data_IF_959926201624
#
_entry.id   IF_959926201624
#
_cell.length_a   1.000
_cell.length_b   1.000
_cell.length_c   1.000
_cell.angle_alpha   90.00
_cell.angle_beta   90.00
_cell.angle_gamma   90.00
#
_symmetry.space_group_name_H-M   'P 1'
#
loop_
_entity.id
_entity.type
_entity.pdbx_description
1 polymer ?
#
# COMPACT_ATOMS: atom_id res chain seq x y z
N UNK A 1 -11.13 20.70 19.17
CA UNK A 1 -12.70 19.70 19.62
C UNK A 1 -13.38 20.25 18.55
N UNK A 2 -12.87 21.85 17.58
CA UNK A 2 -13.73 21.86 16.42
C UNK A 2 -13.52 21.57 15.29
N UNK A 3 -12.20 21.25 14.47
CA UNK A 3 -12.17 20.38 13.49
C UNK A 3 -12.93 19.28 12.82
N UNK A 4 -13.06 18.07 14.29
CA UNK A 4 -13.78 17.01 13.64
C UNK A 4 -15.28 17.29 12.91
N UNK A 5 -16.19 18.16 13.59
CA UNK A 5 -17.29 18.50 13.00
C UNK A 5 -17.26 19.17 11.06
N UNK A 6 -16.44 19.64 10.84
CA UNK A 6 -16.72 19.94 9.19
C UNK A 6 -15.99 19.25 8.08
N UNK A 7 -16.10 18.10 8.64
CA UNK A 7 -15.52 17.04 7.32
C UNK A 7 -16.42 16.14 7.27
N UNK A 8 -17.39 15.70 7.95
CA UNK A 8 -19.16 15.08 8.16
C UNK A 8 -19.77 15.33 6.57
N UNK A 9 -19.64 16.57 5.82
CA UNK A 9 -20.17 16.52 4.49
C UNK A 9 -19.16 16.06 3.43
N UNK A 10 -18.06 15.86 3.65
CA UNK A 10 -17.48 15.53 2.21
C UNK A 10 -16.56 14.64 2.78
N UNK A 11 -17.03 13.27 2.34
CA UNK A 11 -16.07 11.88 2.93
C UNK A 11 -14.52 11.86 2.73
N UNK A 12 -14.21 10.81 3.72
CA UNK A 12 -12.79 10.94 3.88
C UNK A 12 -12.04 10.86 2.61
N UNK A 13 -10.73 11.26 1.70
CA UNK A 13 -10.00 10.80 0.55
C UNK A 13 -9.04 9.95 1.13
N UNK A 14 -9.22 8.77 0.53
CA UNK A 14 -7.91 8.18 0.92
C UNK A 14 -7.13 7.52 -0.23
N UNK A 15 -6.13 7.61 -0.73
CA UNK A 15 -5.34 6.55 -1.94
C UNK A 15 -4.13 5.62 -1.75
N UNK A 16 -5.25 4.39 -2.05
CA UNK A 16 -3.95 3.62 -1.78
C UNK A 16 -3.58 2.70 -3.29
N UNK A 17 -2.34 3.01 -3.05
CA UNK A 17 -1.47 2.34 -4.44
C UNK A 17 -0.96 0.78 -3.97
N UNK A 18 -1.04 -0.15 -5.07
CA UNK A 18 -1.48 -1.35 -4.76
C UNK A 18 -0.26 -2.25 -6.27
N UNK A 19 1.59 -2.56 -5.35
CA UNK A 19 2.49 -2.70 -6.25
C UNK A 19 2.95 -4.16 -6.01
N UNK A 20 3.59 -5.16 -7.20
CA UNK A 20 4.33 -6.31 -6.94
C UNK A 20 4.28 -7.33 -8.22
N UNK A 21 4.02 -8.18 -7.85
CA UNK A 21 4.98 -8.61 -9.49
C UNK A 21 3.60 -9.25 -10.10
N UNK A 22 3.49 -9.46 -11.48
CA UNK A 22 2.68 -10.27 -11.59
C UNK A 22 2.32 -11.72 -11.47
N UNK A 23 0.70 -11.76 -10.85
CA UNK A 23 -0.32 -12.97 -10.72
C UNK A 23 0.28 -13.29 -8.90
N UNK A 24 0.45 -12.11 -8.20
CA UNK A 24 0.47 -12.12 -7.06
C UNK A 24 -0.81 -12.02 -6.19
N UNK A 25 -2.01 -11.54 -6.70
CA UNK A 25 -3.28 -11.34 -6.14
C UNK A 25 -3.66 -10.10 -6.24
N UNK A 26 -3.08 -8.87 -6.52
CA UNK A 26 -3.32 -7.70 -6.26
C UNK A 26 -4.69 -7.24 -6.69
N UNK A 27 -5.24 -7.26 -7.93
CA UNK A 27 -6.57 -7.11 -8.68
C UNK A 27 -7.41 -7.70 -7.41
N UNK A 28 -7.44 -9.48 -7.41
CA UNK A 28 -8.51 -9.68 -6.60
C UNK A 28 -8.58 -9.41 -4.71
N UNK A 29 -7.31 -8.59 -4.24
CA UNK A 29 -7.08 -7.96 -2.61
C UNK A 29 -7.76 -6.93 -3.13
N UNK A 30 -7.97 -5.94 -4.05
CA UNK A 30 -9.06 -4.94 -4.39
C UNK A 30 -10.03 -5.29 -4.39
N UNK A 31 -10.54 -5.98 -5.27
CA UNK A 31 -11.95 -6.41 -5.46
C UNK A 31 -12.42 -6.68 -3.66
N UNK A 32 -11.79 -7.83 -2.97
CA UNK A 32 -12.30 -7.98 -1.68
C UNK A 32 -12.04 -6.88 -1.05
N UNK A 33 -11.24 -6.34 -0.66
CA UNK A 33 -11.21 -4.60 -0.04
C UNK A 33 -12.69 -4.18 -0.39
N UNK A 34 -13.04 -3.70 -1.55
CA UNK A 34 -13.79 -3.23 -1.97
C UNK A 34 -15.38 -4.11 -1.55
N UNK A 35 -15.17 -5.16 -1.38
CA UNK A 35 -16.44 -6.08 -1.61
C UNK A 35 -17.18 -5.76 -2.87
N UNK A 36 -16.63 -5.54 -4.09
CA UNK A 36 -17.19 -5.53 -4.94
C UNK A 36 -16.12 -5.81 -6.65
N UNK A 37 -16.60 -6.34 -7.69
CA UNK A 37 -15.51 -6.11 -8.70
C UNK A 37 -15.15 -4.62 -8.66
N UNK A 38 -14.03 -3.92 -9.00
CA UNK A 38 -13.26 -3.03 -9.25
C UNK A 38 -12.88 -3.05 -10.33
N UNK A 39 -11.66 -4.14 -10.01
CA UNK A 39 -10.98 -4.04 -11.36
C UNK A 39 -11.22 -5.28 -12.09
N UNK A 40 -11.13 -5.60 -13.32
CA UNK A 40 -11.22 -6.12 -14.21
C UNK A 40 -10.02 -7.15 -14.26
N UNK A 41 -10.36 -8.96 -13.96
CA UNK A 41 -9.13 -9.59 -14.32
C UNK A 41 -8.85 -9.52 -15.34
N UNK A 42 -7.43 -9.56 -16.02
CA UNK A 42 -6.76 -9.35 -17.22
C UNK A 42 -6.69 -10.83 -17.55
N UNK A 43 -7.83 -11.76 -18.11
CA UNK A 43 -8.23 -13.04 -18.75
C UNK A 43 -7.13 -13.03 -20.31
N UNK A 44 -6.44 -13.70 -20.07
CA UNK A 44 -5.88 -13.99 -21.52
C UNK A 44 -5.82 -15.14 -21.90
N UNK A 45 -7.20 -15.44 -22.24
CA UNK A 45 -7.71 -16.31 -22.79
C UNK A 45 -8.03 -16.27 -24.59
N UNK A 46 -7.88 -14.81 -24.93
CA UNK A 46 -8.03 -14.80 -26.20
C UNK A 46 -6.53 -15.00 -26.49
N UNK A 47 -6.23 -15.87 -27.76
CA UNK A 47 -5.00 -16.41 -28.50
C UNK A 47 -4.81 -15.36 -29.63
N UNK A 48 -5.76 -14.62 -29.57
CA UNK A 48 -5.93 -13.04 -30.58
C UNK A 48 -5.54 -11.83 -30.19
N UNK A 49 -5.76 -12.19 -28.91
CA UNK A 49 -5.22 -10.59 -27.44
C UNK A 49 -4.01 -10.64 -27.48
N UNK A 50 -3.37 -12.24 -27.26
CA UNK A 50 -2.36 -12.49 -26.55
C UNK A 50 -0.90 -11.78 -26.90
N UNK A 51 -0.97 -11.14 -28.66
CA UNK A 51 -0.25 -10.41 -28.92
C UNK A 51 -0.40 -8.85 -28.71
N UNK A 52 -1.37 -8.21 -27.92
CA UNK A 52 -1.43 -6.97 -27.46
C UNK A 52 -0.83 -6.66 -26.06
N UNK A 53 0.29 -6.38 -26.29
CA UNK A 53 0.58 -5.86 -24.59
C UNK A 53 0.00 -4.65 -24.42
N UNK A 54 -1.16 -4.32 -24.27
CA UNK A 54 -1.93 -3.14 -23.75
C UNK A 54 -0.57 -2.08 -23.17
N UNK A 55 -0.60 -1.22 -23.62
CA UNK A 55 0.79 -0.36 -22.91
C UNK A 55 0.47 0.02 -21.42
N UNK A 56 0.94 -0.33 -20.27
CA UNK A 56 0.53 -0.74 -18.68
C UNK A 56 0.94 0.77 -18.19
N UNK A 57 -1.35 1.25 -18.50
CA UNK A 57 -1.17 3.12 -18.01
C UNK A 57 -1.58 2.78 -16.31
N UNK A 58 -1.21 3.11 -15.53
CA UNK A 58 -0.99 3.25 -14.03
C UNK A 58 -2.64 3.92 -13.93
N UNK A 59 -3.69 3.56 -14.12
CA UNK A 59 -5.28 3.93 -13.88
C UNK A 59 -5.53 4.14 -12.53
N UNK A 60 -6.18 5.33 -11.58
CA UNK A 60 -6.73 5.52 -10.52
C UNK A 60 -7.70 5.53 -10.85
N UNK A 61 -8.70 4.29 -9.96
CA UNK A 61 -9.91 4.15 -9.54
C UNK A 61 -10.83 4.65 -8.38
N UNK A 62 -11.62 5.70 -8.41
CA UNK A 62 -12.15 6.15 -6.89
C UNK A 62 -13.12 5.61 -6.96
N UNK A 63 -13.47 4.75 -5.71
CA UNK A 63 -14.64 4.12 -5.06
C UNK A 63 -15.40 4.44 -3.92
N UNK A 64 -16.57 5.24 -3.90
CA UNK A 64 -17.26 5.64 -2.41
C UNK A 64 -17.38 4.02 -1.40
N UNK A 65 -16.87 4.21 -0.36
CA UNK A 65 -16.97 3.03 0.62
C UNK A 65 -17.58 3.70 1.59
N UNK A 66 -18.89 2.94 2.20
CA UNK A 66 -19.03 3.37 3.78
C UNK A 66 -18.61 1.81 4.64
N UNK A 67 -17.61 2.94 5.65
CA UNK A 67 -17.27 1.68 6.63
C UNK A 67 -18.43 1.33 7.44
N UNK A 68 -18.85 1.82 8.37
CA UNK A 68 -19.74 1.83 9.62
C UNK A 68 -21.24 1.88 9.10
N UNK A 69 -22.35 1.37 10.28
CA UNK A 69 -23.44 1.28 10.35
C UNK A 69 -23.69 3.05 10.68
N UNK A 70 -22.67 3.79 11.22
CA UNK A 70 -22.78 5.11 11.57
C UNK A 70 -22.42 6.35 10.30
N UNK A 71 -22.15 5.57 9.31
CA UNK A 71 -22.38 6.54 8.31
C UNK A 71 -21.50 6.85 7.55
N UNK A 72 -20.05 6.72 8.17
CA UNK A 72 -18.73 7.54 7.89
C UNK A 72 -18.68 7.11 6.20
N UNK A 73 -18.72 7.53 5.41
CA UNK A 73 -18.38 7.75 3.46
C UNK A 73 -16.86 7.92 3.93
N UNK A 74 -16.14 7.02 3.20
CA UNK A 74 -14.80 6.69 2.22
C UNK A 74 -14.81 6.78 1.14
N UNK A 75 -14.45 7.71 0.27
CA UNK A 75 -13.52 8.25 -1.25
C UNK A 75 -12.27 7.21 -0.93
N UNK A 76 -12.08 6.15 -1.91
CA UNK A 76 -10.98 5.26 -1.62
C UNK A 76 -10.73 5.39 -3.06
N UNK A 77 -9.38 6.01 -3.27
CA UNK A 77 -8.77 5.79 -4.91
C UNK A 77 -7.90 4.86 -4.83
N UNK A 78 -8.00 4.02 -5.46
CA UNK A 78 -6.93 2.81 -5.56
C UNK A 78 -6.27 2.99 -7.01
N UNK A 79 -4.69 2.97 -6.84
CA UNK A 79 -3.87 3.17 -8.18
C UNK A 79 -3.56 1.82 -8.03
N UNK A 80 -3.65 0.67 -9.31
CA UNK A 80 -3.52 -0.41 -9.27
C UNK A 80 -2.20 -0.41 -10.47
N UNK A 81 -1.00 -0.67 -10.40
CA UNK A 81 0.31 -0.79 -11.04
C UNK A 81 0.25 -1.51 -12.11
N UNK A 82 1.31 -1.54 -13.17
CA UNK A 82 1.20 -2.75 -13.89
C UNK A 82 1.97 -3.58 -13.27
N UNK A 83 1.63 -5.88 -13.51
CA UNK A 83 3.10 -5.71 -12.82
C UNK A 83 4.21 -5.93 -13.48
N UNK A 84 5.29 -6.19 -12.72
CA UNK A 84 6.38 -5.84 -12.95
C UNK A 84 6.91 -7.66 -12.90
N UNK A 85 8.50 -7.77 -13.45
CA UNK A 85 9.31 -9.12 -13.17
C UNK A 85 9.33 -10.35 -14.25
N UNK A 86 8.36 -9.75 -15.29
CA UNK A 86 7.93 -10.77 -15.95
C UNK A 86 9.04 -10.14 -17.37
N UNK A 87 9.37 -9.07 -17.64
CA UNK A 87 10.37 -8.77 -18.43
C UNK A 87 11.62 -8.97 -18.06
N UNK A 88 12.80 -8.85 -19.21
CA UNK A 88 13.80 -9.15 -19.05
C UNK A 88 14.22 -7.93 -18.52
N UNK A 89 13.81 -6.78 -18.91
CA UNK A 89 14.24 -5.57 -18.24
C UNK A 89 12.92 -4.79 -17.68
N UNK A 90 13.20 -4.61 -16.09
CA UNK A 90 11.87 -4.07 -15.47
C UNK A 90 12.23 -2.46 -14.93
N UNK A 91 13.46 -1.88 -15.31
CA UNK A 91 13.76 -0.26 -14.87
C UNK A 91 12.88 0.42 -15.91
N UNK A 92 11.83 0.02 -16.52
CA UNK A 92 11.18 1.14 -16.98
C UNK A 92 9.61 1.05 -16.69
N UNK A 93 9.69 -0.03 -15.93
CA UNK A 93 8.37 -0.24 -14.81
C UNK A 93 8.64 0.28 -13.26
N UNK A 94 10.11 0.05 -13.23
CA UNK A 94 10.35 0.99 -11.96
C UNK A 94 10.40 2.59 -12.08
N UNK A 95 10.67 3.22 -12.89
CA UNK A 95 10.37 4.44 -13.61
C UNK A 95 9.13 5.02 -13.79
N UNK A 96 8.22 3.78 -14.29
CA UNK A 96 6.65 4.68 -14.38
C UNK A 96 6.31 4.62 -12.97
N UNK A 97 6.67 3.95 -11.76
CA UNK A 97 5.75 4.08 -10.83
C UNK A 97 6.34 4.93 -10.01
N UNK A 98 7.46 5.15 -9.72
CA UNK A 98 8.26 6.55 -9.62
C UNK A 98 7.84 7.48 -9.58
N UNK A 99 7.61 7.49 -11.32
CA UNK A 99 7.14 8.82 -11.75
C UNK A 99 6.38 9.54 -11.81
N UNK A 100 4.93 8.42 -11.76
CA UNK A 100 3.54 8.59 -10.77
C UNK A 100 3.74 9.61 -9.57
N UNK A 101 4.29 8.89 -8.66
CA UNK A 101 4.58 9.36 -7.52
C UNK A 101 4.76 10.94 -7.44
N UNK A 102 6.10 11.47 -8.40
CA UNK A 102 6.52 12.28 -8.09
C UNK A 102 5.50 13.43 -8.79
N UNK A 103 4.82 12.70 -9.60
CA UNK A 103 3.39 13.56 -10.19
C UNK A 103 3.11 14.25 -9.80
N UNK A 104 1.89 12.84 -8.57
CA UNK A 104 1.18 13.59 -8.46
C UNK A 104 1.71 14.67 -6.82
N UNK A 105 3.00 14.46 -6.19
CA UNK A 105 3.29 15.74 -5.54
C UNK A 105 3.79 16.90 -6.72
N UNK A 106 3.67 16.84 -7.44
CA UNK A 106 4.46 18.08 -8.27
C UNK A 106 3.03 18.58 -8.96
N UNK A 107 1.73 18.19 -8.99
CA UNK A 107 0.48 18.66 -9.08
C UNK A 107 -0.20 19.33 -8.17
N UNK A 108 0.24 18.74 -6.67
CA UNK A 108 -0.07 19.91 -5.25
C UNK A 108 0.83 20.54 -5.26
N UNK A 109 2.15 20.72 -5.52
CA UNK A 109 2.82 21.94 -5.49
C UNK A 109 2.97 22.71 -6.39
N UNK A 110 2.53 22.77 -6.96
CA UNK A 110 1.62 23.76 -8.39
C UNK A 110 0.41 23.74 -8.54
N UNK A 111 -0.52 23.51 -7.48
CA UNK A 111 -1.77 23.98 -7.12
C UNK A 111 -1.14 24.64 -6.02
N UNK A 112 -0.46 24.23 -4.89
CA UNK A 112 -0.01 25.42 -3.48
C UNK A 112 0.72 26.19 -4.09
N UNK A 113 1.21 26.30 -5.07
CA UNK A 113 2.24 27.49 -5.66
C UNK A 113 1.26 28.49 -6.37
N UNK A 114 -0.08 28.69 -6.52
CA UNK A 114 -1.01 29.46 -7.24
C UNK A 114 -1.61 30.49 -6.49
N UNK A 115 -1.70 31.50 -7.34
CA UNK A 115 -2.08 32.44 -6.18
C UNK A 115 -3.57 32.46 -5.95
N UNK A 116 -4.49 31.74 -7.11
CA UNK A 116 -6.13 31.40 -7.02
C UNK A 116 -6.09 29.90 -7.17
N UNK A 117 -6.01 29.69 -5.80
CA UNK A 117 -6.41 28.02 -5.45
C UNK A 117 -7.78 27.96 -5.83
N UNK A 118 -7.83 26.47 -6.63
CA UNK A 118 -9.22 25.55 -7.05
C UNK A 118 -9.30 24.94 -5.69
N UNK A 119 -10.82 25.33 -5.05
CA UNK A 119 -11.47 24.70 -3.96
C UNK A 119 -12.39 23.28 -4.46
N UNK A 120 -12.04 23.16 -5.48
CA UNK A 120 -12.38 21.50 -5.91
C UNK A 120 -11.04 20.82 -6.71
N UNK A 121 -9.96 21.27 -6.20
CA UNK A 121 -8.69 20.29 -6.25
C UNK A 121 -9.06 19.17 -5.28
N UNK A 122 -8.50 17.73 -5.82
CA UNK A 122 -8.62 16.37 -5.23
C UNK A 122 -7.29 16.63 -4.97
N UNK A 123 -6.95 15.48 -3.53
CA UNK A 123 -6.07 15.04 -3.30
C UNK A 123 -5.53 13.99 -4.10
N UNK A 124 -4.42 13.57 -4.91
CA UNK A 124 -4.34 11.88 -5.30
C UNK A 124 -2.67 11.74 -5.06
N UNK A 125 -2.65 12.35 -3.92
CA UNK A 125 -1.19 12.01 -3.02
C UNK A 125 -1.90 10.16 -2.71
N UNK A 126 -0.56 9.28 -2.48
CA UNK A 126 -0.81 8.00 -2.34
C UNK A 126 -0.26 8.10 -0.86
N UNK A 127 -1.32 8.02 0.23
CA UNK A 127 -1.15 7.81 1.70
C UNK A 127 -0.65 6.22 1.73
N UNK A 128 -0.48 5.05 1.04
CA UNK A 128 -0.27 3.93 1.72
C UNK A 128 0.13 3.39 0.30
N UNK A 129 1.34 2.28 0.04
CA UNK A 129 1.54 1.91 -0.80
C UNK A 129 1.76 -0.09 -0.35
N UNK A 130 0.35 -0.28 -0.35
CA UNK A 130 0.80 -2.35 -0.73
C UNK A 130 1.57 -2.70 -1.28
N UNK A 131 3.07 -3.63 -0.92
CA UNK A 131 3.91 -4.03 -1.45
C UNK A 131 3.76 -5.46 -1.33
N UNK A 132 3.58 -6.24 -2.66
CA UNK A 132 3.33 -7.07 -2.75
C UNK A 132 4.50 -8.32 -3.58
N UNK A 133 4.95 -9.28 -2.11
CA UNK A 133 5.56 -10.14 -2.36
C UNK A 133 5.47 -11.67 -2.80
N UNK A 134 6.15 -12.06 -3.99
CA UNK A 134 5.79 -13.36 -3.87
C UNK A 134 5.72 -14.23 -2.81
N UNK A 135 4.96 -15.27 -2.82
CA UNK A 135 5.22 -16.51 -1.60
C UNK A 135 6.37 -17.31 -2.46
N UNK A 136 7.75 -17.20 -2.95
CA UNK A 136 8.61 -18.00 -2.62
C UNK A 136 8.89 -18.90 -1.63
N UNK A 137 8.64 -18.46 -0.44
CA UNK A 137 9.00 -19.39 0.38
C UNK A 137 10.75 -19.00 1.49
N UNK A 138 11.18 -18.09 0.05
CA UNK A 138 12.81 -17.58 0.66
C UNK A 138 12.59 -15.93 1.00
N UNK A 139 13.56 -15.39 1.41
CA UNK A 139 13.65 -13.85 1.54
C UNK A 139 13.36 -13.40 0.42
N UNK A 140 13.59 -12.02 0.64
CA UNK A 140 13.51 -11.10 -0.92
C UNK A 140 14.10 -11.18 -1.79
N UNK A 141 13.81 -11.15 -3.10
CA UNK A 141 14.32 -11.03 -4.05
C UNK A 141 14.86 -9.61 -4.40
N UNK A 142 16.36 -9.54 -5.19
CA UNK A 142 17.40 -8.55 -5.24
C UNK A 142 16.28 -7.22 -6.30
N UNK A 143 15.26 -7.93 -6.85
CA UNK A 143 14.32 -6.73 -7.51
C UNK A 143 13.30 -6.36 -6.48
N UNK A 144 12.96 -6.73 -5.70
CA UNK A 144 12.12 -6.18 -4.64
C UNK A 144 12.90 -5.65 -3.73
N UNK A 145 13.79 -5.76 -3.44
CA UNK A 145 14.65 -4.72 -2.27
C UNK A 145 14.89 -3.47 -3.22
N UNK A 146 15.52 -3.52 -4.29
CA UNK A 146 15.75 -2.09 -5.08
C UNK A 146 14.47 -1.45 -5.35
N UNK A 147 13.61 -1.86 -5.74
CA UNK A 147 12.38 -1.31 -5.70
C UNK A 147 11.47 -0.80 -4.53
N UNK A 148 11.82 -1.47 -3.57
CA UNK A 148 10.90 -1.39 -2.00
C UNK A 148 11.80 0.43 -1.98
N UNK A 149 13.24 -0.06 -1.99
CA UNK A 149 14.36 1.45 -1.70
C UNK A 149 14.09 2.74 -2.47
N UNK A 150 13.38 2.72 -3.59
CA UNK A 150 13.66 3.61 -4.50
C UNK A 150 12.19 4.37 -4.45
N UNK A 151 10.84 3.11 -3.93
CA UNK A 151 9.60 4.10 -3.55
C UNK A 151 9.30 4.37 -2.03
N UNK A 152 10.22 3.73 -1.11
CA UNK A 152 10.24 4.12 0.29
C UNK A 152 9.77 5.77 0.87
N UNK A 153 10.97 6.81 0.16
CA UNK A 153 11.23 8.10 0.23
C UNK A 153 9.82 8.52 -0.13
N UNK A 154 9.19 8.30 -1.21
CA UNK A 154 7.94 8.99 -1.64
C UNK A 154 6.44 8.27 -1.38
N UNK A 155 6.48 6.90 -0.78
CA UNK A 155 5.12 6.56 -0.15
C UNK A 155 5.25 5.64 1.31
N UNK A 156 4.36 5.53 1.98
CA UNK A 156 4.54 4.00 2.77
C UNK A 156 4.27 3.28 2.73
N UNK A 157 5.49 2.74 1.87
CA UNK A 157 5.43 0.53 1.53
C UNK A 157 4.91 0.10 3.44
N UNK A 158 4.08 -0.96 2.82
CA UNK A 158 3.98 -1.85 3.63
C UNK A 158 3.97 -3.17 2.71
N UNK A 159 4.89 -4.31 3.24
CA UNK A 159 5.14 -5.29 2.87
C UNK A 159 4.05 -6.44 3.08
N UNK A 160 3.82 -6.87 2.27
CA UNK A 160 2.34 -8.26 2.05
C UNK A 160 2.81 -9.51 1.40
N UNK A 161 2.60 -9.98 1.86
CA UNK A 161 3.09 -11.78 1.27
C UNK A 161 1.68 -12.12 0.14
N UNK A 162 1.46 -11.90 -0.86
CA UNK A 162 0.45 -12.54 -1.89
C UNK A 162 0.31 -13.98 -1.65
N UNK A 163 -1.06 -14.24 -2.63
CA UNK A 163 -1.45 -15.58 -2.14
C UNK A 163 -0.57 -16.59 -0.76
N UNK A 164 -0.85 -16.19 -0.23
CA UNK A 164 0.23 -17.34 1.24
C UNK A 164 -0.68 -18.44 1.86
N UNK A 165 -1.69 -18.70 0.59
CA UNK A 165 -2.33 -20.03 0.52
C UNK A 165 -1.55 -21.23 -0.36
N UNK A 166 -0.65 -20.47 -0.75
CA UNK A 166 0.33 -21.04 -1.74
C UNK A 166 1.76 -21.86 -0.92
N UNK A 167 1.42 -21.55 0.66
CA UNK A 167 2.79 -21.47 1.59
C UNK A 167 2.09 -22.32 2.44
N UNK A 168 2.66 -23.87 3.45
CA UNK A 168 2.17 -23.94 4.63
C UNK A 168 2.42 -23.61 6.08
N UNK A 169 1.89 -23.43 6.97
CA UNK A 169 1.94 -22.33 7.97
C UNK A 169 3.00 -22.55 8.56
N UNK A 170 4.08 -23.57 8.04
CA UNK A 170 6.00 -23.78 8.52
C UNK A 170 6.55 -22.79 8.10
N UNK A 171 6.68 -23.24 6.66
CA UNK A 171 7.39 -22.18 4.97
C UNK A 171 6.86 -20.60 5.03
N UNK A 172 5.43 -20.38 5.62
CA UNK A 172 5.11 -19.14 5.64
C UNK A 172 5.29 -18.01 6.93
N UNK A 173 5.78 -18.71 8.13
CA UNK A 173 6.77 -18.49 8.97
C UNK A 173 7.92 -18.65 9.26
N UNK A 174 8.64 -19.29 8.15
CA UNK A 174 10.15 -19.37 8.27
C UNK A 174 10.12 -17.96 6.98
N UNK A 175 9.47 -17.79 5.74
CA UNK A 175 9.29 -16.54 5.17
C UNK A 175 8.90 -15.48 5.42
N UNK A 176 8.01 -15.37 6.52
CA UNK A 176 7.49 -14.07 7.01
C UNK A 176 9.29 -13.38 7.77
N UNK A 177 10.21 -14.41 8.63
CA UNK A 177 11.02 -14.36 9.28
C UNK A 177 11.84 -13.58 8.30
N UNK A 178 12.45 -14.37 7.25
CA UNK A 178 13.76 -14.33 6.04
C UNK A 178 13.27 -12.78 5.46
N UNK A 179 12.02 -12.57 5.49
CA UNK A 179 11.77 -11.29 5.00
C UNK A 179 12.18 -10.00 5.73
N UNK A 180 11.72 -10.49 7.09
CA UNK A 180 11.83 -9.20 8.24
C UNK A 180 13.58 -8.74 8.15
N UNK A 181 14.07 -9.78 8.19
CA UNK A 181 15.52 -10.10 8.55
C UNK A 181 16.33 -9.08 7.08
N UNK A 182 15.63 -9.66 5.89
CA UNK A 182 16.22 -8.93 5.10
C UNK A 182 16.01 -7.64 5.22
N UNK A 183 14.37 -6.91 5.29
CA UNK A 183 14.05 -5.49 5.12
C UNK A 183 15.30 -4.91 6.58
N UNK A 184 15.71 -5.74 7.27
CA UNK A 184 16.23 -5.21 8.80
C UNK A 184 17.75 -5.13 8.07
N UNK A 185 18.42 -5.82 7.33
CA UNK A 185 19.97 -6.09 6.78
C UNK A 185 19.97 -4.80 5.73
N UNK A 186 19.01 -4.86 4.85
CA UNK A 186 19.40 -3.95 3.35
C UNK A 186 18.70 -2.67 4.42
N UNK A 187 18.22 -2.33 5.44
CA UNK A 187 17.73 -0.76 6.26
C UNK A 187 16.57 -0.34 4.72
N UNK A 188 15.45 -1.43 4.60
CA UNK A 188 14.80 -0.69 3.76
C UNK A 188 13.51 -0.15 4.61
N UNK A 189 13.05 1.38 3.99
CA UNK A 189 12.46 2.51 4.81
C UNK A 189 10.56 1.51 4.72
N UNK A 190 10.16 0.80 5.39
CA UNK A 190 9.02 0.24 5.51
C UNK A 190 8.13 1.06 6.95
N UNK A 191 6.55 1.29 6.42
CA UNK A 191 6.21 1.73 7.32
C UNK A 191 5.96 0.56 8.67
N UNK A 192 6.10 0.57 9.78
CA UNK A 192 6.28 -0.18 10.49
C UNK A 192 5.39 0.15 12.24
N UNK A 193 4.20 0.60 11.91
CA UNK A 193 2.96 0.71 12.80
C UNK A 193 2.87 1.84 14.60
N UNK A 194 4.68 2.97 14.05
CA UNK A 194 4.93 3.63 14.97
C UNK A 194 4.03 3.25 16.57
N UNK A 195 4.50 3.09 17.66
CA UNK A 195 3.98 3.53 18.61
C UNK A 195 4.62 4.01 20.34
N UNK A 196 4.19 4.97 21.11
CA UNK A 196 5.21 5.07 22.18
C UNK A 196 4.03 4.73 23.29
N UNK A 197 5.12 3.93 24.12
CA UNK A 197 4.51 3.39 25.44
C UNK A 197 4.43 4.09 26.15
N UNK A 198 5.07 5.98 26.50
CA UNK A 198 4.79 6.46 27.17
C UNK A 198 3.59 7.86 26.87
N UNK A 199 3.39 7.65 25.69
CA UNK A 199 2.14 8.73 25.29
C UNK A 199 0.99 7.95 24.96
N UNK A 200 1.11 6.77 24.30
CA UNK A 200 -0.14 6.29 23.52
C UNK A 200 -0.61 5.58 24.80
N UNK A 201 -2.25 5.31 24.51
CA UNK A 201 -2.54 4.80 25.51
C UNK A 201 -2.74 2.84 25.43
N UNK A 202 -3.28 2.37 26.40
CA UNK A 202 -2.91 1.20 26.55
C UNK A 202 -3.24 0.31 25.26
N UNK A 203 -4.75 0.70 25.24
CA UNK A 203 -5.67 0.08 24.01
C UNK A 203 -4.82 0.19 22.34
N UNK A 204 -3.77 1.33 22.10
CA UNK A 204 -3.50 1.84 21.15
C UNK A 204 -2.05 0.83 20.74
N UNK A 205 -1.26 1.15 21.89
CA UNK A 205 0.08 0.00 22.26
C UNK A 205 -0.25 -1.14 21.60
N UNK A 206 -1.07 -1.85 22.45
CA UNK A 206 -1.80 -3.28 22.24
C UNK A 206 -2.43 -3.66 20.60
N UNK A 207 -2.42 -2.93 19.89
CA UNK A 207 -3.49 -3.35 18.08
C UNK A 207 -2.08 -2.45 17.69
N UNK A 208 -1.11 -1.69 17.96
CA UNK A 208 0.09 -1.68 17.17
C UNK A 208 1.19 -2.61 17.27
N UNK A 209 1.39 -3.27 18.63
CA UNK A 209 2.44 -4.05 18.91
C UNK A 209 1.52 -5.52 17.88
N UNK A 210 0.73 -5.39 17.99
CA UNK A 210 0.03 -6.97 17.52
C UNK A 210 -0.01 -6.67 15.86
N UNK A 211 -0.40 -5.29 15.03
CA UNK A 211 0.14 -5.18 13.83
C UNK A 211 1.05 -5.55 13.26
N UNK A 212 2.40 -4.85 14.28
CA UNK A 212 4.23 -5.52 13.80
C UNK A 212 4.44 -6.46 13.97
N UNK A 213 3.53 -7.75 15.19
CA UNK A 213 4.19 -8.97 14.73
C UNK A 213 3.04 -9.66 13.53
N UNK A 214 2.51 -9.27 12.79
CA UNK A 214 1.85 -10.01 12.44
C UNK A 214 2.87 -9.53 10.32
N UNK A 215 3.46 -8.27 10.50
CA UNK A 215 4.14 -8.45 9.61
C UNK A 215 5.85 -9.23 8.97
N UNK A 216 5.73 -9.37 7.82
CA UNK A 216 4.97 -8.97 6.83
C UNK A 216 3.30 -9.79 7.15
N UNK A 217 2.36 -9.37 6.41
CA UNK A 217 1.26 -9.47 6.40
C UNK A 217 0.86 -10.68 5.52
N UNK A 218 -0.05 -11.74 5.77
CA UNK A 218 -0.10 -12.74 5.09
C UNK A 218 -1.65 -12.82 4.29
N UNK A 219 -2.16 -12.32 2.81
CA UNK A 219 -3.03 -12.07 2.60
C UNK A 219 -3.67 -13.30 1.50
N UNK A 220 -4.79 -13.69 1.42
CA UNK A 220 -5.60 -14.50 1.17
C UNK A 220 -6.59 -13.54 0.14
N UNK A 221 -7.19 -13.57 -1.09
CA UNK A 221 -8.40 -12.60 -1.71
C UNK A 221 -9.05 -13.81 -2.43
N UNK A 222 -10.13 -13.35 -2.12
CA UNK A 222 -11.11 -14.36 -2.86
C UNK A 222 -12.34 -13.11 -2.97
N UNK A 223 -12.73 -13.19 -4.42
CA UNK A 223 -14.15 -12.95 -5.22
C UNK A 223 -15.26 -13.71 -5.19
N UNK A 224 -15.21 -15.23 -5.00
CA UNK A 224 -16.07 -16.53 -4.30
C UNK A 224 -17.28 -16.07 -2.67
N UNK A 225 -18.09 -16.47 -2.79
CA UNK A 225 -18.41 -16.48 -1.73
C UNK A 225 -19.22 -17.83 -1.88
N UNK A 226 -18.91 -18.97 -0.77
CA UNK A 226 -18.81 -20.01 0.01
C UNK A 226 -19.69 -19.99 0.91
N UNK A 227 -20.80 -20.92 0.76
CA UNK A 227 -21.56 -21.21 2.28
C UNK A 227 -20.90 -21.56 3.25
N UNK A 228 -20.85 -22.07 4.46
CA UNK A 228 -19.94 -22.50 4.86
C UNK A 228 -20.53 -22.70 6.31
N UNK A 229 -21.36 -23.64 6.92
CA UNK A 229 -22.05 -23.97 8.06
C UNK A 229 -23.24 -22.81 8.18
N UNK A 230 -23.84 -22.78 7.27
CA UNK A 230 -25.20 -21.75 7.28
C UNK A 230 -24.66 -20.56 6.94
N UNK A 231 -23.44 -20.00 6.91
CA UNK A 231 -22.83 -18.29 6.77
C UNK A 231 -22.32 -18.88 5.12
N UNK A 232 -22.83 -17.08 4.74
CA UNK A 232 -22.17 -17.15 3.53
C UNK A 232 -20.76 -16.12 3.74
N UNK A 233 -19.51 -17.00 3.37
CA UNK A 233 -17.87 -16.70 3.33
C UNK A 233 -17.20 -16.12 2.23
N UNK A 234 -16.70 -15.03 2.45
CA UNK A 234 -15.52 -14.99 1.00
C UNK A 234 -14.33 -16.30 1.25
N UNK A 235 -14.33 -17.29 0.38
CA UNK A 235 -13.29 -18.49 0.45
C UNK A 235 -12.87 -18.46 -0.58
N UNK A 236 -11.67 -18.99 -0.75
CA UNK A 236 -10.78 -20.08 -1.77
C UNK A 236 -11.51 -21.46 -1.94
N UNK A 237 -11.97 -22.14 -2.87
CA UNK A 237 -12.25 -23.62 -2.64
C UNK A 237 -10.92 -24.70 -3.47
N UNK A 238 -10.59 -25.17 -2.30
CA UNK A 238 -9.71 -26.33 -3.34
C UNK A 238 -9.93 -27.50 -3.09
N UNK A 239 -9.72 -28.70 -3.86
CA UNK A 239 -9.93 -30.16 -3.64
C UNK A 239 -9.83 -30.85 -2.45
N UNK A 240 -8.64 -30.18 -1.37
CA UNK A 240 -8.52 -30.65 0.09
C UNK A 240 -9.04 -29.75 0.84
N UNK A 241 -9.94 -28.50 0.32
CA UNK A 241 -10.61 -27.85 1.78
C UNK A 241 -10.67 -26.68 1.42
N UNK A 242 -11.03 -25.80 2.34
CA UNK A 242 -11.64 -23.95 1.76
C UNK A 242 -10.96 -22.99 2.76
N UNK A 243 -10.34 -22.43 2.14
CA UNK A 243 -9.32 -21.35 2.79
C UNK A 243 -10.27 -19.88 2.90
N UNK A 244 -11.11 -19.53 3.99
CA UNK A 244 -11.57 -18.49 4.44
C UNK A 244 -11.25 -17.36 4.45
N UNK A 245 -11.11 -16.56 3.75
CA UNK A 245 -10.56 -14.99 3.36
C UNK A 245 -10.62 -14.10 5.00
N UNK A 246 -12.09 -14.50 5.30
CA UNK A 246 -11.84 -13.21 6.67
C UNK A 246 -11.43 -13.90 7.60
N UNK A 247 -11.56 -14.90 8.32
CA UNK A 247 -10.10 -15.85 9.11
C UNK A 247 -9.14 -15.34 9.51
N UNK A 248 -8.56 -15.16 10.84
CA UNK A 248 -7.63 -14.92 11.73
C UNK A 248 -6.62 -16.04 11.23
N UNK A 249 -6.77 -16.92 11.24
CA UNK A 249 -5.97 -18.30 11.48
C UNK A 249 -5.42 -18.55 10.06
N UNK A 250 -6.35 -18.22 8.72
CA UNK A 250 -6.10 -18.33 7.85
C UNK A 250 -5.37 -17.30 6.74
N UNK A 251 -5.98 -16.06 7.36
CA UNK A 251 -5.18 -14.79 6.34
C UNK A 251 -5.40 -13.97 7.16
N UNK A 252 -4.72 -12.99 7.14
CA UNK A 252 -4.16 -11.23 7.81
C UNK A 252 -4.72 -10.51 6.96
N UNK A 253 -5.72 -10.48 6.37
CA UNK A 253 -7.01 -9.66 5.61
C UNK A 253 -7.81 -8.73 6.33
N UNK A 254 -8.38 -9.50 7.23
CA UNK A 254 -9.04 -8.74 8.74
C UNK A 254 -7.95 -7.69 9.21
N UNK A 255 -6.87 -7.94 9.46
CA UNK A 255 -5.95 -6.95 10.40
C UNK A 255 -5.90 -5.66 9.36
N UNK A 256 -5.25 -6.00 8.18
CA UNK A 256 -4.93 -4.73 6.45
C UNK A 256 -6.08 -4.18 6.81
N UNK A 257 -7.17 -4.42 6.59
CA UNK A 257 -8.24 -3.44 6.25
C UNK A 257 -8.54 -3.09 7.35
N UNK A 258 -8.64 -3.66 8.64
CA UNK A 258 -8.97 -2.55 9.61
C UNK A 258 -7.60 -1.54 9.94
N UNK A 259 -6.46 -1.80 9.74
CA UNK A 259 -5.69 -0.76 9.83
C UNK A 259 -5.80 0.03 8.48
N UNK A 260 -5.81 0.13 7.74
CA UNK A 260 -5.65 0.52 6.11
C UNK A 260 -7.05 1.84 6.06
N UNK A 261 -8.31 1.37 6.70
CA UNK A 261 -9.50 1.85 6.45
C UNK A 261 -9.77 2.20 7.68
N UNK A 262 -9.78 2.41 9.09
CA UNK A 262 -10.19 2.30 10.15
C UNK A 262 -8.95 3.08 11.23
N UNK A 263 -8.20 2.63 11.70
CA UNK A 263 -6.99 2.83 12.62
C UNK A 263 -5.98 3.48 12.17
N UNK A 264 -5.45 3.03 11.26
CA UNK A 264 -4.08 3.69 10.69
C UNK A 264 -4.46 4.86 9.81
N UNK A 265 -5.86 5.07 9.23
CA UNK A 265 -5.89 5.93 8.05
C UNK A 265 -5.25 6.94 8.42
N UNK A 266 -5.42 7.99 9.07
CA UNK A 266 -5.20 9.49 9.19
C UNK A 266 -3.95 9.41 10.05
N UNK A 267 -2.95 8.59 10.43
CA UNK A 267 -1.55 9.00 10.97
C UNK A 267 -0.25 8.26 9.22
N UNK A 268 -1.49 7.15 8.22
CA UNK A 268 -0.83 7.32 7.17
C UNK A 268 -0.87 8.82 6.43
N UNK A 269 -2.22 9.37 6.03
CA UNK A 269 -1.99 10.69 5.53
C UNK A 269 -1.19 11.71 6.50
N UNK A 270 -1.55 11.83 7.83
CA UNK A 270 -0.45 12.69 8.36
C UNK A 270 1.01 12.41 8.08
N UNK A 271 1.50 11.39 7.92
CA UNK A 271 3.14 11.18 7.45
C UNK A 271 3.09 11.85 6.42
N UNK A 272 2.27 10.84 5.19
CA UNK A 272 2.05 11.39 3.61
C UNK A 272 2.20 13.32 3.39
N UNK A 273 1.91 13.32 4.08
CA UNK A 273 1.83 15.54 4.72
C UNK A 273 2.87 15.76 4.67
N UNK A 274 2.87 15.60 6.53
CA UNK A 274 4.14 16.56 6.83
C UNK A 274 5.76 15.20 6.72
N UNK A 275 5.72 14.22 6.43
CA UNK A 275 6.94 14.27 5.89
C UNK A 275 7.33 13.84 4.71
N UNK A 276 6.55 12.83 4.13
CA UNK A 276 7.09 12.37 2.90
C UNK A 276 6.69 13.65 1.68
N UNK A 277 5.57 14.67 1.80
CA UNK A 277 5.52 16.17 0.85
C UNK A 277 6.61 17.05 1.19
N UNK A 278 5.87 17.07 2.35
CA UNK A 278 7.23 18.62 2.84
C UNK A 278 8.74 17.97 2.53
N UNK A 279 8.96 16.82 2.76
CA UNK A 279 10.56 16.79 2.09
C UNK A 279 11.03 16.41 0.74
N UNK A 280 9.68 16.13 -0.21
CA UNK A 280 9.99 16.44 -1.96
C UNK A 280 9.84 17.53 -1.80
N UNK A 281 8.88 18.80 -1.47
CA UNK A 281 9.02 19.96 -1.55
C UNK A 281 10.01 20.70 -1.54
N UNK A 282 10.49 20.31 -0.11
CA UNK A 282 11.91 21.18 0.47
C UNK A 282 12.97 20.51 -1.06
N UNK A 283 13.14 18.98 -1.40
CA UNK A 283 14.20 18.90 -1.91
C UNK A 283 13.81 19.39 -3.80
N UNK A 284 12.47 19.73 -4.17
CA UNK A 284 12.25 20.83 -5.51
C UNK A 284 12.30 21.84 -5.39
N UNK A 285 12.32 22.35 -4.58
CA UNK A 285 12.58 24.28 -4.42
C UNK A 285 13.93 24.14 -3.76
N UNK A 286 14.62 23.70 -3.16
CA UNK A 286 16.14 23.79 -3.38
C UNK A 286 16.73 23.85 -4.96
N UNK A 287 16.16 22.62 -5.37
CA UNK A 287 16.52 23.00 -6.86
C UNK A 287 16.13 23.29 -7.86
N UNK A 288 15.36 23.85 -7.57
CA UNK A 288 14.64 25.21 -7.94
C UNK A 288 15.50 26.63 -8.01
N UNK A 289 15.97 27.00 -6.56
CA UNK A 289 16.66 27.75 -6.24
C UNK A 289 18.06 27.73 -6.80
N UNK A 290 18.58 26.45 -6.68
CA UNK A 290 20.15 26.05 -6.95
C UNK A 290 20.76 26.52 -7.98
N UNK A 291 19.39 26.29 -9.87
CA UNK A 291 20.07 26.82 -11.26
C UNK A 291 21.01 25.85 -11.51
N UNK A 292 21.04 23.99 -11.31
CA UNK A 292 21.93 24.21 -12.62
C UNK A 292 23.54 23.15 -11.88
N UNK A 293 23.00 23.12 -10.62
CA UNK A 293 24.76 22.12 -10.16
C UNK A 293 24.31 21.13 -9.27
N UNK A 294 24.20 20.05 -9.70
CA UNK A 294 23.82 18.27 -9.21
C UNK A 294 24.63 18.29 -8.25
N UNK A 295 24.07 18.26 -7.04
CA UNK A 295 24.61 17.44 -5.77
C UNK A 295 23.45 16.26 -4.87
N UNK A 296 23.96 15.20 -5.33
CA UNK A 296 23.00 14.54 -4.80
C UNK A 296 22.96 14.27 -3.55
N UNK A 297 21.86 14.62 -3.01
CA UNK A 297 21.72 14.49 -1.24
C UNK A 297 20.52 13.74 -1.52
N UNK A 298 21.08 12.21 -1.33
CA UNK A 298 20.80 11.14 -0.64
C UNK A 298 21.22 11.28 0.42
N UNK A 299 19.99 11.55 1.45
CA UNK A 299 19.75 11.57 2.70
C UNK A 299 19.88 9.74 3.69
N UNK A 300 20.37 9.66 4.58
CA UNK A 300 20.85 8.66 4.68
C UNK A 300 19.29 7.58 5.41
N UNK A 301 19.03 6.54 5.32
CA UNK A 301 18.00 6.09 5.83
C UNK A 301 17.52 6.15 7.27
N UNK A 302 18.82 5.93 8.07
CA UNK A 302 18.81 5.72 9.59
C UNK A 302 17.90 7.47 10.11
N UNK A 303 18.00 8.47 9.40
CA UNK A 303 17.40 9.58 9.48
C UNK A 303 15.43 9.42 9.34
N UNK A 304 15.64 8.66 8.23
CA UNK A 304 13.77 8.37 7.54
C UNK A 304 13.34 7.27 9.06
N UNK A 305 14.34 6.35 9.35
CA UNK A 305 13.55 5.44 10.36
C UNK A 305 13.67 6.04 12.12
N UNK A 306 14.92 7.26 12.27
CA UNK A 306 14.78 7.68 13.30
C UNK A 306 13.51 9.33 13.32
N UNK A 307 13.43 9.43 12.95
CA UNK A 307 12.55 10.75 12.26
C UNK A 307 10.74 10.55 12.45
N UNK A 308 10.48 9.35 12.55
CA UNK A 308 9.24 8.62 12.64
C UNK A 308 9.07 8.09 14.25
N UNK A 309 10.10 8.36 14.97
CA UNK A 309 10.68 8.17 16.46
C UNK A 309 10.52 9.21 17.28
N UNK A 310 11.03 10.30 16.23
CA UNK A 310 11.30 11.99 16.84
C UNK A 310 9.86 13.16 16.59
N UNK A 311 9.20 12.48 16.34
CA UNK A 311 7.60 13.44 16.11
C UNK A 311 6.80 12.65 16.83
N UNK A 312 6.71 12.35 17.82
CA UNK A 312 5.89 12.77 18.89
C UNK A 312 6.71 13.75 20.20
#
# INVERSE_FOLDING_TARGET
>A
MIRRKKNVKKGIQFCLMVCGASGTGRTTFVNTLCGKSVLGHKEADDPNAASVEDGVKIKPITVELELDEEGTRISLTIVDTPGFGDQIDNEASFAEIVGYLERQYDDILAEESRIKRNPRFRDNRVHAMLYFITPTGHGLRELDIELMKRLAPRANVIPVIGRADSLTPAELAESKKLVMEDIEHYRIPVYNFPYDIEEDDEDTVEENAELRGLMPFAIVGSEEVVEIGGRAVRARQYPWGVVEVDNPRHSDFLAIRSALLHSHLADLKEITHDFLYENYRTEKLSKSVEGGAGVDSSMNPEDLASQSVRLK
#
